data_IF_659750382947
#
_entry.id   IF_659750382947
#
_cell.length_a   1.000
_cell.length_b   1.000
_cell.length_c   1.000
_cell.angle_alpha   90.00
_cell.angle_beta   90.00
_cell.angle_gamma   90.00
#
_symmetry.space_group_name_H-M   'P 1'
#
loop_
_entity.id
_entity.type
_entity.pdbx_description
1 polymer ?
#
# COMPACT_ATOMS: atom_id res chain seq x y z
N UNK A 1 -17.76 -20.93 5.04
CA UNK A 1 -16.83 -22.04 4.69
C UNK A 1 -15.71 -21.35 5.58
N UNK A 2 -15.00 -22.10 6.06
CA UNK A 2 -13.40 -21.98 6.49
C UNK A 2 -12.46 -21.72 5.35
N UNK A 3 -11.66 -20.43 5.76
CA UNK A 3 -10.58 -20.46 5.35
C UNK A 3 -9.36 -20.55 6.23
N UNK A 4 -8.32 -21.01 5.71
CA UNK A 4 -6.91 -20.63 6.23
C UNK A 4 -5.85 -19.96 5.73
N UNK A 5 -5.57 -19.00 6.07
CA UNK A 5 -4.55 -18.32 5.55
C UNK A 5 -3.25 -18.25 6.36
N UNK A 6 -1.83 -19.21 5.30
CA UNK A 6 -0.49 -18.91 6.34
C UNK A 6 0.65 -18.48 5.68
N UNK A 7 0.89 -17.39 7.04
CA UNK A 7 1.55 -16.24 6.86
C UNK A 7 0.57 -15.14 7.05
N UNK A 8 1.15 -14.26 8.09
CA UNK A 8 0.92 -13.03 8.48
C UNK A 8 1.32 -12.03 8.20
N UNK A 9 2.63 -11.54 6.95
CA UNK A 9 3.09 -10.99 6.20
C UNK A 9 2.34 -10.28 5.49
N UNK A 10 2.33 -9.08 4.84
CA UNK A 10 1.60 -7.73 3.94
C UNK A 10 0.68 -9.05 2.89
N UNK A 11 1.26 -9.51 2.36
CA UNK A 11 0.54 -10.06 1.35
C UNK A 11 -0.77 -11.35 2.03
N UNK A 12 -0.70 -11.88 3.41
CA UNK A 12 -1.57 -12.76 4.08
C UNK A 12 -2.91 -11.71 4.32
N UNK A 13 -1.90 -10.39 5.32
CA UNK A 13 -2.76 -9.86 6.12
C UNK A 13 -3.73 -9.03 4.82
N UNK A 14 -3.12 -9.17 3.40
CA UNK A 14 -4.00 -8.20 2.33
C UNK A 14 -5.05 -9.15 1.98
N UNK A 15 -5.11 -9.98 1.78
CA UNK A 15 -5.72 -11.35 1.51
C UNK A 15 -6.97 -11.37 2.71
N UNK A 16 -6.57 -11.68 3.88
CA UNK A 16 -8.06 -11.56 4.69
C UNK A 16 -8.70 -10.13 5.15
N UNK A 17 -8.43 -8.89 4.97
CA UNK A 17 -9.15 -8.22 4.66
C UNK A 17 -9.59 -7.62 3.50
N UNK A 18 -9.26 -8.44 2.44
CA UNK A 18 -10.12 -8.52 1.42
C UNK A 18 -11.29 -9.28 1.22
N UNK A 19 -10.99 -10.64 1.34
CA UNK A 19 -12.18 -11.68 2.24
C UNK A 19 -13.00 -11.11 2.93
N UNK A 20 -12.46 -10.71 4.35
CA UNK A 20 -13.07 -10.07 4.68
C UNK A 20 -13.82 -9.04 4.87
N UNK A 21 -14.00 -8.33 3.92
CA UNK A 21 -14.44 -6.93 3.18
C UNK A 21 -15.44 -7.25 2.37
N UNK A 22 -15.34 -8.07 1.61
CA UNK A 22 -16.16 -8.60 0.05
C UNK A 22 -17.14 -9.78 0.55
N UNK A 23 -16.71 -10.62 1.53
CA UNK A 23 -17.82 -11.60 2.20
C UNK A 23 -18.48 -11.50 3.23
N UNK A 24 -17.92 -10.32 4.16
CA UNK A 24 -18.49 -10.08 5.43
C UNK A 24 -18.42 -11.80 6.47
N UNK A 25 -19.58 -11.71 6.67
CA UNK A 25 -20.12 -12.96 7.83
C UNK A 25 -19.83 -14.29 6.90
N UNK A 26 -19.68 -14.41 5.95
CA UNK A 26 -19.99 -15.84 5.30
C UNK A 26 -18.66 -16.34 5.34
N UNK A 27 -17.53 -15.97 5.48
CA UNK A 27 -16.15 -16.75 5.70
C UNK A 27 -16.09 -16.42 6.97
N UNK A 28 -15.09 -17.61 7.67
CA UNK A 28 -14.19 -17.98 8.47
C UNK A 28 -13.30 -18.01 8.51
N UNK A 29 -11.99 -16.86 8.54
CA UNK A 29 -11.00 -16.77 8.34
C UNK A 29 -10.26 -17.02 9.47
N UNK A 30 -8.67 -18.01 9.12
CA UNK A 30 -7.90 -18.05 10.15
C UNK A 30 -6.47 -17.49 9.66
N UNK A 31 -5.80 -17.03 10.06
CA UNK A 31 -4.59 -16.69 9.74
C UNK A 31 -3.41 -17.53 10.95
N UNK A 32 -2.46 -18.37 10.22
CA UNK A 32 -1.78 -19.08 10.79
C UNK A 32 -0.36 -18.14 10.74
N UNK A 33 -0.05 -17.76 12.00
CA UNK A 33 1.80 -17.09 12.14
C UNK A 33 2.47 -17.70 12.56
N UNK A 34 3.89 -17.63 12.38
CA UNK A 34 5.20 -18.27 13.46
C UNK A 34 5.33 -17.31 14.21
N UNK A 35 5.97 -18.01 15.09
CA UNK A 35 6.16 -17.36 16.32
C UNK A 35 7.30 -16.99 16.57
N UNK A 36 7.93 -17.73 15.49
CA UNK A 36 9.75 -17.62 15.58
C UNK A 36 10.17 -16.88 14.10
N UNK A 37 9.48 -16.50 13.21
CA UNK A 37 9.58 -15.71 12.30
C UNK A 37 8.68 -14.30 12.30
N UNK A 38 9.46 -13.74 12.79
CA UNK A 38 9.38 -11.97 12.85
C UNK A 38 8.37 -11.50 10.87
N UNK A 39 8.32 -10.23 11.82
CA UNK A 39 8.55 -9.23 10.13
C UNK A 39 9.91 -9.13 9.55
N UNK A 40 9.99 -8.95 8.31
CA UNK A 40 11.10 -8.53 7.43
C UNK A 40 10.97 -7.70 7.27
N UNK A 41 11.32 -6.43 7.87
CA UNK A 41 11.54 -5.21 8.05
C UNK A 41 12.97 -4.71 6.92
N UNK A 42 12.70 -4.85 5.39
CA UNK A 42 13.00 -4.69 4.60
C UNK A 42 12.74 -2.84 3.76
N UNK A 43 11.76 -2.63 4.21
CA UNK A 43 10.83 -1.34 4.06
C UNK A 43 10.13 -2.04 2.50
N UNK A 44 8.47 -0.99 2.79
CA UNK A 44 7.76 -1.64 1.19
C UNK A 44 7.24 -0.03 0.83
N UNK A 45 7.77 -0.07 -0.79
CA UNK A 45 7.39 1.21 -1.55
C UNK A 45 5.83 0.44 -1.90
N UNK A 46 4.69 1.53 -1.95
CA UNK A 46 3.36 1.50 -2.74
C UNK A 46 2.99 2.27 -4.07
N UNK A 47 2.39 1.91 -4.71
CA UNK A 47 1.71 2.88 -5.40
C UNK A 47 0.05 3.49 -5.10
N UNK A 48 -0.66 4.51 -5.75
CA UNK A 48 -1.93 4.85 -5.94
C UNK A 48 -3.14 3.98 -5.26
N UNK A 49 -3.16 2.65 -6.45
CA UNK A 49 -3.70 1.83 -6.26
C UNK A 49 -3.76 1.51 -4.26
N UNK A 50 -2.82 1.47 -3.21
CA UNK A 50 -2.32 1.14 -2.29
C UNK A 50 -3.81 1.85 -1.69
N UNK A 51 -3.62 3.23 -2.07
CA UNK A 51 -4.59 4.34 -0.84
C UNK A 51 -5.94 3.91 -1.51
N UNK A 52 -6.40 3.64 -2.57
CA UNK A 52 -8.00 2.59 -3.39
C UNK A 52 -8.28 1.82 -2.01
N UNK A 53 -7.26 0.13 -1.89
CA UNK A 53 -6.88 -0.38 -1.22
C UNK A 53 -8.01 0.18 0.32
N UNK A 54 -7.03 0.98 0.72
CA UNK A 54 -7.14 1.14 2.21
C UNK A 54 -8.31 1.73 2.33
N UNK A 55 -8.63 2.90 1.34
CA UNK A 55 -10.54 3.60 1.32
C UNK A 55 -11.31 2.23 1.14
N UNK A 56 -11.57 1.33 0.30
CA UNK A 56 -11.98 0.55 0.16
C UNK A 56 -12.18 -0.17 1.49
N UNK A 57 -11.27 -0.64 2.28
CA UNK A 57 -10.81 -1.26 3.63
C UNK A 57 -11.53 -0.73 4.52
N UNK A 58 -11.81 0.44 4.25
CA UNK A 58 -12.14 2.11 5.40
C UNK A 58 -11.34 2.34 6.79
N UNK A 59 -9.81 1.87 6.03
CA UNK A 59 -8.75 2.68 7.05
C UNK A 59 -8.63 4.26 6.52
N UNK A 60 -8.38 4.70 8.07
CA UNK A 60 -8.07 5.94 7.89
C UNK A 60 -6.75 5.76 7.39
N UNK A 61 -6.55 7.04 6.46
CA UNK A 61 -5.28 6.98 5.85
C UNK A 61 -4.27 8.37 7.09
N UNK A 62 -4.60 9.08 7.80
CA UNK A 62 -3.99 9.85 8.66
C UNK A 62 -3.75 9.11 9.95
N UNK A 63 -4.81 7.94 10.09
CA UNK A 63 -4.08 6.66 11.37
C UNK A 63 -3.11 6.01 10.66
N UNK A 64 -3.35 5.80 9.51
CA UNK A 64 -2.82 4.76 9.01
C UNK A 64 -1.01 5.42 8.96
N UNK A 65 -0.77 6.59 8.42
CA UNK A 65 0.77 7.51 8.64
C UNK A 65 0.64 7.16 10.30
N UNK A 66 0.55 7.50 11.05
CA UNK A 66 0.46 8.24 12.72
C UNK A 66 1.33 6.78 13.18
N UNK A 67 0.26 5.21 13.09
CA UNK A 67 0.34 4.33 13.45
C UNK A 67 1.63 3.36 13.23
N UNK A 68 1.52 3.70 11.73
CA UNK A 68 2.54 2.76 11.19
C UNK A 68 4.13 3.61 10.71
N UNK A 69 3.80 4.88 11.15
CA UNK A 69 5.12 5.56 10.96
C UNK A 69 5.36 5.81 9.29
N UNK A 70 4.53 4.98 8.09
CA UNK A 70 4.22 5.88 6.90
C UNK A 70 4.69 7.19 6.43
N UNK A 71 5.29 6.97 5.18
CA UNK A 71 6.01 8.65 4.86
C UNK A 71 5.18 8.16 2.91
N UNK A 72 4.71 9.72 2.36
CA UNK A 72 4.25 10.34 1.72
C UNK A 72 5.23 9.61 0.37
N UNK A 73 4.73 8.85 -0.77
CA UNK A 73 5.43 9.02 -2.05
C UNK A 73 5.16 9.10 -2.79
N UNK A 74 5.82 10.32 -3.63
CA UNK A 74 5.23 11.64 -4.67
C UNK A 74 5.50 10.52 -5.71
N UNK A 75 6.55 10.17 -6.06
CA UNK A 75 7.24 9.33 -7.47
C UNK A 75 8.76 8.63 -6.88
N UNK A 76 9.39 8.58 -8.00
CA UNK A 76 10.47 7.84 -8.32
C UNK A 76 10.96 8.74 -9.28
N UNK A 77 12.73 9.49 -8.53
CA UNK A 77 13.84 9.81 -9.62
C UNK A 77 14.75 8.77 -10.16
N UNK A 78 14.31 8.87 -11.62
CA UNK A 78 15.61 8.27 -12.09
C UNK A 78 16.45 8.67 -12.39
N UNK A 79 17.65 8.73 -11.92
CA UNK A 79 19.05 9.10 -12.18
C UNK A 79 20.04 8.15 -13.01
N UNK A 80 20.48 8.94 -14.04
CA UNK A 80 21.16 7.72 -15.07
C UNK A 80 21.14 7.04 -15.84
N UNK A 81 19.64 6.81 -16.06
CA UNK A 81 18.72 5.80 -16.84
C UNK A 81 18.39 6.02 -18.07
N UNK A 82 19.15 5.71 -18.98
CA UNK A 82 18.69 6.37 -20.30
C UNK A 82 19.28 7.87 -20.93
N UNK A 83 18.51 8.44 -21.54
CA UNK A 83 19.43 9.94 -22.08
C UNK A 83 19.07 11.43 -21.01
N UNK A 84 17.92 11.14 -20.40
CA UNK A 84 18.16 12.26 -19.03
C UNK A 84 17.71 11.95 -17.80
N UNK A 85 17.87 12.43 -16.93
CA UNK A 85 17.32 12.26 -15.73
C UNK A 85 15.56 12.44 -15.64
N UNK A 86 14.59 11.94 -15.05
CA UNK A 86 13.33 12.00 -15.07
C UNK A 86 13.01 11.52 -13.62
N UNK A 87 11.69 12.42 -13.36
CA UNK A 87 10.77 12.25 -12.25
C UNK A 87 9.56 11.34 -12.77
N UNK A 88 9.56 10.03 -12.33
CA UNK A 88 8.40 9.28 -12.45
C UNK A 88 7.01 9.63 -11.31
N UNK A 89 6.28 9.82 -11.87
CA UNK A 89 5.11 10.51 -10.71
C UNK A 89 4.37 9.25 -10.65
N UNK A 90 3.87 8.97 -8.98
CA UNK A 90 3.28 7.71 -8.96
C UNK A 90 1.47 8.32 -8.66
N UNK A 91 1.33 9.46 -9.17
CA UNK A 91 -0.27 9.99 -9.18
C UNK A 91 -0.69 10.51 -10.22
N UNK A 92 -1.69 9.86 -10.68
CA UNK A 92 -2.14 10.20 -11.84
C UNK A 92 -2.49 11.84 -12.18
N UNK A 93 -2.32 12.37 -13.29
CA UNK A 93 -2.46 13.93 -13.49
C UNK A 93 -3.92 14.09 -13.34
N UNK A 94 -5.24 13.39 -13.44
CA UNK A 94 -6.09 13.37 -12.72
C UNK A 94 -6.84 13.51 -11.13
N UNK A 95 -5.75 12.83 -10.44
CA UNK A 95 -6.71 13.32 -8.86
C UNK A 95 -5.97 14.49 -8.77
N UNK A 96 -4.67 15.03 -9.07
CA UNK A 96 -3.76 16.33 -8.50
C UNK A 96 -3.74 17.08 -9.93
N UNK A 97 -4.57 18.29 -10.62
CA UNK A 97 -4.55 18.51 -10.83
C UNK A 97 -3.55 19.57 -11.69
N UNK A 98 -3.05 19.79 -12.77
CA UNK A 98 -2.20 20.99 -13.25
C UNK A 98 -1.21 21.38 -12.53
N UNK A 99 -1.70 22.31 -11.29
CA UNK A 99 -0.92 22.73 -10.32
C UNK A 99 0.02 22.27 -9.85
N UNK A 100 -0.27 21.11 -9.40
CA UNK A 100 0.77 19.89 -8.02
C UNK A 100 1.96 19.92 -9.07
N UNK A 101 2.35 19.92 -10.57
CA UNK A 101 3.47 19.88 -11.11
C UNK A 101 4.18 20.49 -10.85
N UNK A 102 4.00 22.00 -10.98
CA UNK A 102 4.98 23.03 -10.80
C UNK A 102 5.36 22.91 -9.61
N UNK A 103 5.31 22.69 -8.53
CA UNK A 103 5.60 22.15 -7.00
C UNK A 103 7.00 21.21 -6.89
N UNK A 104 7.09 20.41 -8.53
CA UNK A 104 7.86 19.20 -8.40
C UNK A 104 9.08 19.51 -9.39
N UNK A 105 9.32 20.73 -9.74
CA UNK A 105 10.40 21.33 -10.69
C UNK A 105 11.16 22.35 -9.63
N UNK A 106 12.39 21.05 -9.69
CA UNK A 106 13.21 21.42 -8.64
C UNK A 106 14.55 21.60 -9.60
#
# INVERSE_FOLDING_TARGET
MKIIIVGAGTAGLTAALILKRKFLENFDIKIIKSKDIGIIGVGEGSTEHWSDFMGWCGLDYNEVIRECNCTLKSGIYFKDWGKKDYLHSLHSHEKFGQESIEYLKF
#
